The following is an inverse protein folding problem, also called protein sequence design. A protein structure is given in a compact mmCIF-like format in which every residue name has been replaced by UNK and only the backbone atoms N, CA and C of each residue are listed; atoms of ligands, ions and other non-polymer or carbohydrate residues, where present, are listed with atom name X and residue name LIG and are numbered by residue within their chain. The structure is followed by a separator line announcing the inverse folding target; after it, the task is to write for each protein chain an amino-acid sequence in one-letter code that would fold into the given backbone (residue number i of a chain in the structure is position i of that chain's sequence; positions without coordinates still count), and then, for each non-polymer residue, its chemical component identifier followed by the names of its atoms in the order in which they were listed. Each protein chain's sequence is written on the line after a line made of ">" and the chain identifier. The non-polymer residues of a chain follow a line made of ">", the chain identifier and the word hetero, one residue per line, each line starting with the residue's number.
data_IF_853457813925
#
_entry.id   IF_853457813925
#
_cell.length_a   1.000
_cell.length_b   1.000
_cell.length_c   1.000
_cell.angle_alpha   90.00
_cell.angle_beta   90.00
_cell.angle_gamma   90.00
#
_symmetry.space_group_name_H-M   'P 1'
#
loop_
_entity.id
_entity.type
_entity.pdbx_description
1 polymer ?
#
# COMPACT_ATOMS: atom_id res chain seq x y z
N UNK A 1 48.44 10.10 -34.80
CA UNK A 1 48.11 11.45 -33.34
C UNK A 1 46.59 11.50 -33.55
N UNK A 2 45.68 11.32 -33.55
CA UNK A 2 44.53 11.82 -33.91
C UNK A 2 43.49 12.01 -32.50
N UNK A 3 43.00 13.39 -32.21
CA UNK A 3 42.24 13.71 -30.78
C UNK A 3 41.16 12.55 -30.80
N UNK A 4 40.18 11.62 -29.48
CA UNK A 4 39.47 11.47 -29.58
C UNK A 4 38.33 12.59 -29.48
N UNK A 5 36.90 12.97 -30.57
CA UNK A 5 35.78 13.68 -30.84
C UNK A 5 34.81 13.46 -29.50
N UNK A 6 35.33 14.71 -28.96
CA UNK A 6 34.27 15.05 -27.51
C UNK A 6 33.10 14.61 -27.46
N UNK A 7 32.49 13.13 -27.34
CA UNK A 7 30.91 12.92 -26.96
C UNK A 7 30.99 13.78 -25.81
N UNK A 8 29.95 14.89 -26.20
CA UNK A 8 29.48 15.64 -25.01
C UNK A 8 28.14 15.27 -24.97
N UNK A 9 27.61 13.82 -24.29
CA UNK A 9 26.88 13.63 -23.18
C UNK A 9 26.02 14.52 -22.84
N UNK A 10 25.23 14.83 -23.30
CA UNK A 10 24.29 16.19 -22.92
C UNK A 10 23.97 15.83 -21.31
N UNK A 11 23.91 16.94 -20.27
CA UNK A 11 23.67 17.03 -19.28
C UNK A 11 21.77 16.10 -19.17
N UNK A 12 22.04 14.86 -18.48
CA UNK A 12 20.96 14.08 -18.18
C UNK A 12 20.49 14.91 -17.03
N UNK A 13 19.86 16.31 -16.81
CA UNK A 13 19.40 17.05 -15.67
C UNK A 13 17.82 16.35 -15.46
N UNK A 14 17.49 15.00 -15.06
CA UNK A 14 16.40 14.36 -14.76
C UNK A 14 16.14 13.69 -13.32
N UNK A 15 16.43 14.57 -12.32
CA UNK A 15 16.39 14.44 -11.12
C UNK A 15 15.21 14.91 -10.23
N UNK A 16 14.93 16.32 -10.59
CA UNK A 16 14.05 17.17 -10.00
C UNK A 16 12.39 16.99 -10.77
N UNK A 17 12.24 16.51 -11.58
CA UNK A 17 10.67 16.61 -11.96
C UNK A 17 10.34 14.96 -12.14
N UNK A 18 10.50 13.71 -11.69
CA UNK A 18 9.81 12.84 -11.29
C UNK A 18 9.54 12.98 -9.21
N UNK A 19 10.27 13.43 -8.65
CA UNK A 19 9.89 13.50 -7.59
C UNK A 19 8.38 13.96 -7.32
N UNK A 20 8.73 15.34 -7.55
CA UNK A 20 7.17 15.77 -7.86
C UNK A 20 5.87 15.73 -8.12
N UNK A 21 6.11 14.80 -9.33
CA UNK A 21 5.14 13.94 -9.84
C UNK A 21 4.80 12.76 -8.82
N UNK A 22 5.76 11.97 -8.42
CA UNK A 22 5.07 10.99 -7.14
C UNK A 22 4.64 11.31 -6.17
N UNK A 23 5.51 12.66 -5.67
CA UNK A 23 4.79 13.21 -4.30
C UNK A 23 3.46 13.55 -4.20
N UNK A 24 2.80 14.06 -5.76
CA UNK A 24 1.47 14.38 -5.99
C UNK A 24 0.72 13.37 -6.16
N UNK A 25 1.11 12.14 -6.72
CA UNK A 25 -0.02 10.84 -7.02
C UNK A 25 0.53 10.40 -5.76
N UNK A 26 1.44 10.22 -4.81
CA UNK A 26 1.20 9.86 -3.48
C UNK A 26 0.38 10.42 -2.08
N UNK A 27 0.10 11.94 -2.61
CA UNK A 27 -1.04 12.78 -1.99
C UNK A 27 -2.34 12.43 -2.27
N UNK A 28 -2.60 12.43 -3.49
CA UNK A 28 -4.13 12.01 -3.96
C UNK A 28 -4.21 10.66 -3.66
N UNK A 29 -3.67 9.62 -3.75
CA UNK A 29 -3.58 8.30 -3.28
C UNK A 29 -4.12 7.89 -1.50
N UNK A 30 -3.58 9.02 -0.76
CA UNK A 30 -3.48 8.55 0.01
C UNK A 30 -5.12 9.56 0.82
N UNK A 31 -5.46 10.79 -0.20
CA UNK A 31 -6.65 11.47 0.07
C UNK A 31 -7.80 10.38 -0.27
N UNK A 32 -7.50 9.55 -1.39
CA UNK A 32 -8.54 8.53 -1.91
C UNK A 32 -8.73 6.96 -0.43
N UNK A 33 -7.57 6.80 -0.28
CA UNK A 33 -7.16 6.12 1.03
C UNK A 33 -8.05 6.18 1.70
N UNK A 34 -8.15 7.15 2.49
CA UNK A 34 -9.11 8.46 3.58
C UNK A 34 -10.97 8.18 3.32
N UNK A 35 -10.82 8.43 1.87
CA UNK A 35 -12.37 8.48 1.41
C UNK A 35 -12.41 7.23 1.47
N UNK A 36 -12.45 6.92 1.18
CA UNK A 36 -12.24 4.45 1.64
C UNK A 36 -13.04 4.28 2.64
N UNK A 37 -11.35 4.52 3.71
CA UNK A 37 -11.94 4.15 5.59
C UNK A 37 -13.05 4.69 5.33
N UNK A 38 -13.40 5.98 5.04
CA UNK A 38 -15.01 6.62 5.52
C UNK A 38 -15.85 6.14 5.07
N UNK A 39 -15.83 5.34 3.82
CA UNK A 39 -16.68 5.15 3.31
C UNK A 39 -17.02 3.32 3.48
N UNK A 40 -15.85 2.89 4.14
CA UNK A 40 -16.08 1.51 4.36
C UNK A 40 -16.29 1.48 6.06
N UNK A 41 -16.08 2.58 6.93
CA UNK A 41 -17.07 2.49 8.24
C UNK A 41 -18.25 3.27 7.96
N UNK A 42 -18.39 3.72 7.49
CA UNK A 42 -20.21 4.10 6.96
C UNK A 42 -21.28 3.03 6.96
N UNK A 43 -20.76 2.78 5.42
CA UNK A 43 -21.73 1.16 4.78
C UNK A 43 -21.21 0.36 5.69
N UNK A 44 -20.59 -0.21 6.54
CA UNK A 44 -20.28 -1.54 6.84
C UNK A 44 -20.96 -1.35 8.57
N UNK A 45 -20.81 0.08 9.48
CA UNK A 45 -20.98 0.15 10.18
C UNK A 45 -19.88 -0.58 11.65
N UNK A 46 -18.73 0.01 11.09
CA UNK A 46 -17.53 -0.72 11.35
C UNK A 46 -16.30 0.51 12.07
N UNK A 47 -16.08 0.21 13.30
CA UNK A 47 -14.81 1.27 13.54
C UNK A 47 -13.44 0.96 12.49
N UNK A 48 -13.04 1.87 12.17
CA UNK A 48 -11.40 2.19 11.37
C UNK A 48 -10.95 3.15 11.48
N UNK A 49 -10.02 3.19 11.14
CA UNK A 49 -8.33 4.33 10.88
C UNK A 49 -7.96 3.70 10.34
N UNK A 50 -6.60 4.98 9.50
CA UNK A 50 -5.81 4.88 8.80
C UNK A 50 -4.22 5.78 9.43
N UNK A 51 -3.08 4.95 9.45
CA UNK A 51 -2.11 5.58 10.07
C UNK A 51 -0.98 5.79 8.83
N UNK A 52 -0.63 6.58 8.55
CA UNK A 52 0.37 6.79 7.38
C UNK A 52 1.54 7.56 7.70
N UNK A 53 2.57 6.99 7.53
CA UNK A 53 3.72 7.41 7.85
C UNK A 53 4.82 7.64 6.26
N UNK A 54 4.91 9.38 6.38
CA UNK A 54 5.25 9.40 4.81
C UNK A 54 7.21 9.44 5.51
N UNK A 55 7.38 9.96 4.30
CA UNK A 55 9.45 10.78 4.65
C UNK A 55 9.12 11.90 5.41
N UNK A 56 10.65 11.94 5.85
CA UNK A 56 10.46 13.16 7.29
C UNK A 56 9.77 13.14 8.29
N UNK A 57 9.26 11.71 8.76
CA UNK A 57 8.48 11.96 10.20
C UNK A 57 7.18 12.67 9.74
N UNK A 58 6.58 12.60 8.66
CA UNK A 58 5.20 13.34 8.40
C UNK A 58 3.84 12.04 8.41
N UNK A 59 3.67 12.36 10.15
CA UNK A 59 2.62 11.79 10.30
C UNK A 59 1.08 12.02 9.70
N UNK A 60 0.45 11.34 9.09
CA UNK A 60 -0.97 11.67 8.53
C UNK A 60 -1.98 10.81 9.15
N UNK A 61 -2.95 10.69 9.67
CA UNK A 61 -3.95 9.75 10.37
C UNK A 61 -5.55 10.57 9.39
N UNK A 62 -6.24 8.83 9.62
CA UNK A 62 -7.63 9.45 9.00
C UNK A 62 -8.33 8.68 10.34
N UNK A 63 -9.47 9.10 11.37
CA UNK A 63 -10.04 10.38 11.50
C UNK A 63 -8.51 11.16 11.61
N UNK A 64 -9.11 12.91 11.42
CA UNK A 64 -7.45 13.90 11.89
C UNK A 64 -7.42 14.12 13.21
N UNK A 65 -8.73 13.48 13.93
CA UNK A 65 -8.27 13.33 15.87
C UNK A 65 -7.65 11.96 15.83
N UNK A 66 -6.40 12.25 16.03
CA UNK A 66 -5.13 11.49 17.01
C UNK A 66 -5.91 11.01 18.02
N UNK A 67 -6.33 11.56 18.89
CA UNK A 67 -6.91 10.84 20.21
C UNK A 67 -7.57 9.75 19.76
N UNK A 68 -8.70 9.55 19.12
CA UNK A 68 -9.83 8.63 18.54
C UNK A 68 -8.55 7.64 18.02
N UNK A 69 -7.77 8.15 16.84
CA UNK A 69 -6.71 6.60 16.26
C UNK A 69 -6.06 6.67 17.72
N UNK A 70 -5.68 7.04 18.27
CA UNK A 70 -4.98 6.50 19.62
C UNK A 70 -5.70 5.44 20.10
N UNK A 71 -6.93 5.50 20.58
CA UNK A 71 -8.10 5.22 21.14
C UNK A 71 -8.18 3.90 20.72
N UNK A 72 -8.57 3.80 19.04
CA UNK A 72 -8.78 2.76 18.06
C UNK A 72 -7.02 1.92 18.00
N UNK A 73 -6.32 2.44 17.75
CA UNK A 73 -5.06 1.75 17.97
C UNK A 73 -4.61 0.95 19.46
N UNK A 74 -5.18 1.70 20.20
CA UNK A 74 -5.08 0.57 21.51
C UNK A 74 -5.97 -0.37 21.79
N UNK A 75 -7.27 -0.18 21.90
CA UNK A 75 -8.17 -1.13 21.42
C UNK A 75 -7.69 -2.40 20.88
N UNK A 76 -7.20 -1.74 19.78
CA UNK A 76 -6.70 -2.97 18.65
C UNK A 76 -5.29 -3.58 19.62
N UNK A 77 -4.46 -3.12 20.01
CA UNK A 77 -3.54 -3.50 20.66
C UNK A 77 -3.37 -4.83 21.63
N UNK A 78 -4.83 -4.29 22.30
CA UNK A 78 -5.56 -5.13 23.57
C UNK A 78 -6.31 -6.42 22.98
N UNK A 79 -6.69 -6.89 21.60
CA UNK A 79 -7.19 -7.82 21.35
C UNK A 79 -6.23 -9.02 21.08
N UNK A 80 -6.23 -10.18 21.89
CA UNK A 80 -5.53 -11.42 21.34
C UNK A 80 -4.61 -11.35 20.35
N UNK A 81 -3.47 -11.52 20.37
CA UNK A 81 -2.61 -11.68 19.31
C UNK A 81 -3.29 -12.92 17.96
N UNK A 82 -3.74 -14.18 18.02
CA UNK A 82 -4.71 -14.70 17.47
C UNK A 82 -5.66 -14.73 16.88
N UNK A 83 -6.72 -13.40 17.36
CA UNK A 83 -7.85 -12.77 16.54
C UNK A 83 -7.43 -11.93 15.46
N UNK A 84 -5.86 -11.06 15.95
CA UNK A 84 -5.24 -10.11 15.60
C UNK A 84 -4.66 -10.41 14.16
N UNK A 85 -3.99 -11.67 13.93
CA UNK A 85 -3.31 -12.52 13.49
C UNK A 85 -4.30 -13.29 12.15
N UNK A 86 -5.26 -13.71 12.90
CA UNK A 86 -6.21 -14.27 11.44
C UNK A 86 -6.94 -13.38 10.73
N UNK A 87 -7.28 -12.07 11.14
CA UNK A 87 -7.70 -11.03 10.63
C UNK A 87 -6.50 -10.15 9.78
N UNK A 88 -5.71 -9.87 9.68
CA UNK A 88 -4.30 -9.21 9.57
C UNK A 88 -4.17 -9.63 8.56
N UNK A 89 -4.09 -8.93 7.14
CA UNK A 89 -3.74 -8.88 6.15
C UNK A 89 -2.15 -7.96 5.26
N UNK A 90 -1.52 -8.37 5.46
CA UNK A 90 -0.45 -7.91 4.68
C UNK A 90 -0.19 -7.68 3.07
N UNK A 91 0.64 -7.26 2.58
CA UNK A 91 -0.07 -6.94 0.91
C UNK A 91 1.27 -8.30 0.73
N UNK A 92 2.23 -8.28 0.90
CA UNK A 92 2.83 -9.93 0.11
C UNK A 92 2.46 -11.10 0.76
N UNK A 93 2.13 -11.02 1.77
CA UNK A 93 0.83 -12.06 1.91
C UNK A 93 -0.14 -12.12 1.03
N UNK A 94 -1.02 -11.31 0.89
CA UNK A 94 -2.20 -10.90 0.01
C UNK A 94 -1.79 -11.61 -1.48
N UNK A 95 -1.05 -11.26 -2.05
CA UNK A 95 -0.45 -11.42 -3.35
C UNK A 95 0.42 -12.70 -3.30
N UNK A 96 0.86 -13.72 -2.12
CA UNK A 96 1.21 -14.64 -2.73
C UNK A 96 0.23 -15.60 -2.43
N UNK A 97 -0.95 -15.17 -1.36
CA UNK A 97 -2.68 -16.19 -1.43
C UNK A 97 -2.94 -16.11 -2.75
N UNK A 98 -2.82 -15.08 -3.27
CA UNK A 98 -3.96 -14.98 -4.61
C UNK A 98 -2.77 -15.71 -5.92
N UNK A 99 -1.44 -15.13 -5.92
CA UNK A 99 -0.64 -16.44 -7.28
C UNK A 99 -1.01 -17.84 -6.81
N UNK A 100 -1.26 -18.38 -5.34
CA UNK A 100 -1.40 -19.67 -4.96
C UNK A 100 -2.30 -19.92 -5.25
N UNK A 101 -3.22 -19.47 -4.74
CA UNK A 101 -4.89 -19.63 -5.66
C UNK A 101 -4.77 -20.40 -6.92
N UNK A 102 -4.54 -18.96 -7.39
CA UNK A 102 -4.60 -19.15 -9.52
C UNK A 102 -3.68 -20.14 -9.62
N UNK A 103 -2.66 -20.93 -9.52
CA UNK A 103 -1.79 -21.56 -9.95
C UNK A 103 -2.82 -23.16 -9.32
N UNK A 104 -3.39 -22.94 -8.01
CA UNK A 104 -4.06 -24.38 -7.77
C UNK A 104 -5.74 -24.66 -8.53
N UNK A 105 -6.17 -23.44 -8.82
CA UNK A 105 -7.24 -23.73 -10.08
C UNK A 105 -6.74 -24.05 -11.38
N UNK A 106 -5.36 -23.78 -11.81
CA UNK A 106 -4.75 -24.06 -13.37
C UNK A 106 -4.69 -25.48 -12.81
N UNK A 107 -4.07 -26.51 -11.91
CA UNK A 107 -4.16 -27.10 -11.75
C UNK A 107 -5.27 -28.58 -11.99
N UNK A 108 -6.01 -28.17 -11.11
CA UNK A 108 -7.40 -28.96 -11.48
C UNK A 108 -7.84 -29.05 -12.46
N UNK A 109 -7.79 -27.44 -13.52
CA UNK A 109 -8.49 -27.88 -15.22
C UNK A 109 -7.59 -28.48 -15.30
N UNK A 110 -6.23 -28.86 -15.13
CA UNK A 110 -5.04 -29.98 -16.28
C UNK A 110 -5.62 -31.34 -15.73
N UNK A 111 -6.16 -31.36 -14.36
CA UNK A 111 -5.95 -32.73 -13.92
C UNK A 111 -7.49 -33.44 -14.73
N UNK A 112 -8.29 -32.35 -15.23
CA UNK A 112 -9.45 -32.86 -15.75
C UNK A 112 -9.68 -32.90 -17.17
N UNK A 113 -9.14 -32.23 -17.95
CA UNK A 113 -8.60 -32.37 -18.74
C UNK A 113 -7.78 -33.51 -19.49
N UNK A 114 -6.79 -34.02 -18.76
CA UNK A 114 -6.25 -35.39 -19.17
C UNK A 114 -7.05 -36.86 -18.40
N UNK A 115 -8.68 -36.34 -18.11
CA UNK A 115 -9.48 -37.47 -18.15
C UNK A 115 -10.45 -37.53 -18.75
#
# INVERSE_FOLDING_TARGET
>A
MRPPLSSSCSKCSSSSSSYSLAETRLKSRLLTIFKKAQELMTLCDIEACVIHYGPDSELKTWPENRDKVRSLALRYIQLDKAKRLKKSVDLYGFLNNKKKKTVTSLKKNVDEELK
#
